data_IF_968623574651
#
_entry.id   IF_968623574651
#
_cell.length_a   1.000
_cell.length_b   1.000
_cell.length_c   1.000
_cell.angle_alpha   90.00
_cell.angle_beta   90.00
_cell.angle_gamma   90.00
#
_symmetry.space_group_name_H-M   'P 1'
#
loop_
_entity.id
_entity.type
_entity.pdbx_description
1 polymer ?
#
# COMPACT_ATOMS: atom_id res chain seq x y z
N UNK A 1 1.42 1.24 2.26
CA UNK A 1 2.37 0.16 1.47
C UNK A 1 3.73 0.36 1.70
N UNK A 2 4.70 -0.92 1.62
CA UNK A 2 6.40 -0.67 1.23
C UNK A 2 6.77 -1.47 0.07
N UNK A 3 7.89 -0.76 -0.10
CA UNK A 3 8.71 -1.24 -1.33
C UNK A 3 10.10 -1.00 -1.82
N UNK A 4 10.79 -2.00 -2.13
CA UNK A 4 12.21 -1.63 -1.73
C UNK A 4 12.35 -0.67 -3.46
N UNK A 5 11.48 -0.31 -4.44
CA UNK A 5 11.72 0.50 -5.42
C UNK A 5 10.84 1.47 -4.64
N UNK A 6 11.56 2.83 -5.12
CA UNK A 6 11.46 3.98 -5.02
C UNK A 6 10.50 5.14 -5.74
N UNK A 7 10.23 4.37 -6.98
CA UNK A 7 8.91 4.73 -8.08
C UNK A 7 7.70 3.99 -8.06
N UNK A 8 7.82 3.27 -6.94
CA UNK A 8 6.29 2.44 -6.42
C UNK A 8 5.27 3.29 -6.46
N UNK A 9 4.90 5.00 -6.12
CA UNK A 9 4.45 6.04 -6.55
C UNK A 9 4.08 5.85 -8.27
N UNK A 10 4.71 6.17 -8.45
CA UNK A 10 4.18 6.43 -10.34
C UNK A 10 3.68 4.74 -10.91
N UNK A 11 3.94 3.50 -10.20
CA UNK A 11 3.58 2.83 -10.76
C UNK A 11 1.85 2.58 -10.40
N UNK A 12 1.59 3.21 -8.65
CA UNK A 12 0.45 2.48 -8.19
C UNK A 12 -0.33 4.13 -8.67
N UNK A 13 -0.22 5.44 -8.97
CA UNK A 13 -0.62 6.10 -9.98
C UNK A 13 -1.12 5.90 -10.95
N UNK A 14 -0.18 5.52 -11.89
CA UNK A 14 -0.80 4.98 -12.92
C UNK A 14 -2.17 3.72 -13.25
N UNK A 15 -2.18 2.96 -11.99
CA UNK A 15 -2.86 2.08 -11.60
C UNK A 15 -4.34 2.88 -11.50
N UNK A 16 -4.25 3.32 -10.74
CA UNK A 16 -4.87 4.68 -10.32
C UNK A 16 -6.37 5.51 -11.41
N UNK A 17 -5.16 5.85 -12.23
CA UNK A 17 -5.51 6.46 -13.38
C UNK A 17 -6.29 5.91 -14.36
N UNK A 18 -5.78 4.27 -14.62
CA UNK A 18 -6.19 3.22 -15.56
C UNK A 18 -7.77 2.32 -15.02
N UNK A 19 -7.82 2.86 -13.61
CA UNK A 19 -9.15 2.29 -13.10
C UNK A 19 -10.12 3.61 -13.22
N UNK A 20 -9.75 4.59 -13.90
CA UNK A 20 -10.61 5.87 -14.06
C UNK A 20 -10.17 7.28 -12.41
N UNK A 21 -9.65 6.87 -11.55
CA UNK A 21 -9.26 7.78 -10.35
C UNK A 21 -8.70 9.13 -11.18
N UNK A 22 -8.06 10.08 -10.55
CA UNK A 22 -7.09 10.84 -10.90
C UNK A 22 -6.34 11.15 -10.03
N UNK A 23 -5.34 12.07 -10.30
CA UNK A 23 -4.26 12.08 -9.92
C UNK A 23 -3.24 13.48 -9.97
N UNK A 24 -3.04 13.95 -8.77
CA UNK A 24 -2.44 15.41 -8.84
C UNK A 24 -1.41 15.43 -8.24
N UNK A 25 -0.20 15.87 -8.64
CA UNK A 25 1.35 16.30 -8.38
C UNK A 25 1.65 14.74 -7.62
N UNK A 26 1.54 15.06 -6.11
CA UNK A 26 2.16 14.10 -5.04
C UNK A 26 0.89 12.94 -4.72
N UNK A 27 -0.70 13.12 -5.09
CA UNK A 27 -1.57 12.48 -4.77
C UNK A 27 -2.01 11.67 -5.58
N UNK A 28 -2.80 10.48 -5.75
CA UNK A 28 -3.66 9.42 -6.51
C UNK A 28 -4.74 9.17 -5.97
N UNK A 29 -5.58 9.57 -6.57
CA UNK A 29 -7.06 8.87 -5.83
C UNK A 29 -7.95 8.03 -6.64
N UNK A 30 -8.56 6.91 -5.89
CA UNK A 30 -9.84 6.35 -6.72
C UNK A 30 -11.34 6.21 -5.41
N UNK A 31 -12.23 6.27 -6.26
CA UNK A 31 -13.48 6.58 -5.71
C UNK A 31 -14.06 5.23 -6.07
N UNK A 32 -14.47 4.29 -4.77
CA UNK A 32 -15.00 3.07 -4.73
C UNK A 32 -16.26 2.82 -5.02
N UNK A 33 -16.81 2.02 -5.78
CA UNK A 33 -18.39 1.56 -5.87
C UNK A 33 -19.56 1.95 -4.82
N UNK A 34 -18.77 1.48 -3.40
CA UNK A 34 -19.41 2.00 -2.10
C UNK A 34 -19.51 3.37 -1.58
N UNK A 35 -18.89 4.33 -2.31
CA UNK A 35 -18.55 5.96 -2.48
C UNK A 35 -17.25 6.20 -1.38
N UNK A 36 -16.74 5.01 -0.79
CA UNK A 36 -15.38 5.10 -0.17
C UNK A 36 -14.18 5.71 -1.73
N UNK A 37 -13.57 6.58 -0.58
CA UNK A 37 -12.33 7.30 -0.95
C UNK A 37 -11.22 6.55 -0.72
N UNK A 38 -9.89 6.28 -1.68
CA UNK A 38 -8.64 5.91 -1.76
C UNK A 38 -7.55 6.81 -2.02
N UNK A 39 -6.92 6.97 -0.98
CA UNK A 39 -6.04 7.98 -1.62
C UNK A 39 -4.39 7.81 -1.14
N UNK A 40 -3.45 7.58 -2.28
CA UNK A 40 -1.97 7.64 -2.05
C UNK A 40 -1.41 8.97 -1.86
N UNK A 41 -0.49 8.93 -1.38
CA UNK A 41 0.54 10.39 -1.11
C UNK A 41 1.93 10.01 -1.81
N UNK A 42 2.44 10.41 -2.09
CA UNK A 42 3.92 10.09 -2.82
C UNK A 42 5.13 10.10 -1.89
N UNK A 43 5.03 10.91 -0.88
CA UNK A 43 5.47 11.06 0.12
C UNK A 43 5.13 10.36 1.57
N UNK A 44 6.31 10.05 2.73
CA UNK A 44 5.92 9.62 3.65
C UNK A 44 5.43 10.44 4.88
N UNK A 45 4.43 9.94 5.94
CA UNK A 45 4.23 11.30 7.04
C UNK A 45 5.63 11.89 7.39
N UNK A 46 5.88 12.82 8.13
CA UNK A 46 6.73 12.99 8.83
C UNK A 46 6.67 12.66 9.95
N UNK A 47 7.70 11.71 10.54
CA UNK A 47 7.81 11.45 12.12
C UNK A 47 7.27 10.31 12.59
N UNK A 48 6.93 9.39 11.45
CA UNK A 48 6.59 7.87 11.49
C UNK A 48 7.33 6.92 11.04
N UNK A 49 8.62 7.09 11.69
CA UNK A 49 9.83 5.94 10.96
C UNK A 49 9.16 4.48 11.26
N UNK A 50 8.27 4.09 10.36
CA UNK A 50 7.80 2.69 10.54
C UNK A 50 8.95 1.78 10.37
N UNK A 51 10.37 2.12 9.74
CA UNK A 51 11.42 1.07 9.84
C UNK A 51 11.64 0.92 11.18
N UNK A 52 11.78 1.92 12.39
CA UNK A 52 12.35 1.37 13.61
C UNK A 52 11.13 0.36 14.52
N UNK A 53 9.89 0.49 14.22
CA UNK A 53 9.00 -0.04 14.65
C UNK A 53 9.05 -1.45 14.68
N UNK A 54 8.53 -1.86 16.15
CA UNK A 54 8.19 -3.78 15.48
C UNK A 54 7.01 -4.23 15.15
N UNK A 55 7.25 -4.69 14.03
CA UNK A 55 6.18 -5.66 13.54
C UNK A 55 6.58 -7.05 13.55
N UNK A 56 4.79 -7.72 13.15
CA UNK A 56 4.80 -8.83 13.06
C UNK A 56 4.25 -9.28 11.95
N UNK A 57 5.09 -10.36 10.91
CA UNK A 57 5.02 -11.25 9.78
C UNK A 57 3.44 -11.50 9.43
N UNK A 58 2.36 -11.45 9.11
CA UNK A 58 1.36 -12.26 8.78
C UNK A 58 1.64 -13.64 8.31
N UNK A 59 1.11 -14.86 8.22
CA UNK A 59 1.24 -15.99 8.18
C UNK A 59 1.89 -16.20 6.32
N UNK A 60 2.54 -16.56 5.64
CA UNK A 60 2.94 -17.09 4.63
C UNK A 60 3.55 -15.88 4.32
N UNK A 61 4.19 -14.35 5.06
CA UNK A 61 5.24 -14.08 4.22
C UNK A 61 6.68 -14.55 4.53
N UNK A 62 7.20 -15.00 3.31
CA UNK A 62 8.15 -15.65 3.40
C UNK A 62 9.65 -14.78 3.21
N UNK A 63 9.46 -13.80 2.38
CA UNK A 63 10.70 -13.05 2.28
C UNK A 63 10.18 -11.21 3.09
N UNK A 64 10.50 -11.70 4.07
CA UNK A 64 10.41 -10.15 4.94
C UNK A 64 11.19 -9.20 4.56
N UNK A 65 11.25 -8.02 3.95
CA UNK A 65 12.53 -7.12 3.99
C UNK A 65 12.82 -6.89 4.48
N UNK A 66 14.12 -6.00 4.23
CA UNK A 66 15.14 -5.20 4.94
C UNK A 66 14.64 -4.03 5.72
N UNK A 67 13.61 -3.48 6.54
CA UNK A 67 13.00 -2.04 6.62
C UNK A 67 13.47 -1.24 6.96
N UNK A 68 14.87 -0.99 6.52
CA UNK A 68 15.71 0.26 6.22
C UNK A 68 16.34 0.58 5.15
N UNK A 69 15.59 -0.49 4.08
CA UNK A 69 15.74 -0.19 2.41
C UNK A 69 14.62 -0.05 1.91
N UNK A 70 13.48 -0.31 2.82
CA UNK A 70 12.34 -0.07 1.69
C UNK A 70 11.68 1.23 2.25
N UNK A 71 10.76 2.34 0.75
CA UNK A 71 10.31 3.18 0.69
C UNK A 71 8.60 2.86 0.93
N UNK A 72 8.17 4.02 1.76
CA UNK A 72 6.71 4.05 2.47
C UNK A 72 5.95 4.49 1.21
N UNK A 73 4.66 3.99 0.94
CA UNK A 73 3.91 5.51 0.56
C UNK A 73 2.68 4.81 1.09
N UNK A 74 2.22 5.93 2.01
CA UNK A 74 1.29 6.26 2.62
C UNK A 74 -0.39 6.00 1.77
N UNK A 75 -1.59 5.46 2.29
CA UNK A 75 -2.07 5.24 2.07
C UNK A 75 -3.76 5.33 2.79
N UNK A 76 -4.42 6.17 2.20
CA UNK A 76 -5.60 5.99 3.20
C UNK A 76 -7.15 5.54 2.56
N UNK A 77 -7.28 5.17 3.37
CA UNK A 77 -8.45 3.98 2.92
C UNK A 77 -9.76 3.65 4.24
N UNK A 78 -10.83 3.52 3.94
CA UNK A 78 -11.86 3.44 4.84
C UNK A 78 -12.74 2.09 4.45
N UNK A 79 -12.28 1.47 3.15
CA UNK A 79 -12.92 0.11 2.73
C UNK A 79 -11.96 -0.86 2.45
N UNK A 80 -12.15 -1.93 3.34
CA UNK A 80 -10.54 -3.15 3.10
C UNK A 80 -10.99 -3.82 1.51
N UNK A 81 -12.33 -3.84 1.11
CA UNK A 81 -12.53 -4.44 -0.31
C UNK A 81 -11.80 -3.39 -1.20
N UNK A 82 -12.00 -2.05 -0.77
CA UNK A 82 -11.06 -1.30 -1.84
C UNK A 82 -9.70 -1.11 -2.03
N UNK A 83 -9.42 -1.09 -0.73
CA UNK A 83 -7.66 -0.70 -0.18
C UNK A 83 -7.37 -2.31 -1.12
N UNK A 84 -7.89 -3.52 -0.97
CA UNK A 84 -7.31 -4.71 -0.95
C UNK A 84 -7.11 -5.04 -2.44
N UNK A 85 -8.13 -4.77 -3.28
CA UNK A 85 -8.65 -4.50 -4.69
C UNK A 85 -7.46 -3.64 -5.37
N UNK A 86 -7.22 -2.44 -4.68
CA UNK A 86 -6.45 -1.58 -5.61
C UNK A 86 -5.25 -2.17 -5.34
N UNK A 87 -4.35 -2.46 -4.15
CA UNK A 87 -3.13 -2.98 -3.31
C UNK A 87 -2.64 -3.95 -4.03
N UNK A 88 -3.38 -5.04 -4.47
CA UNK A 88 -3.37 -6.53 -5.12
C UNK A 88 -3.26 -6.05 -6.60
N UNK A 89 -3.62 -5.10 -7.59
CA UNK A 89 -3.59 -4.43 -9.09
C UNK A 89 -2.31 -3.42 -8.88
N UNK A 90 -1.69 -2.82 -8.06
CA UNK A 90 -0.98 -2.47 -7.93
C UNK A 90 0.64 -3.42 -7.63
N UNK A 91 0.48 -4.46 -6.80
CA UNK A 91 1.19 -5.38 -6.30
C UNK A 91 1.81 -6.11 -7.83
N UNK A 92 0.45 -6.41 -8.41
CA UNK A 92 0.83 -7.12 -9.75
C UNK A 92 1.22 -6.21 -10.73
N UNK A 93 1.55 -5.04 -10.43
CA UNK A 93 2.22 -4.51 -11.86
C UNK A 93 3.46 -3.38 -11.29
N UNK A 94 3.47 -3.90 -10.18
CA UNK A 94 5.04 -3.39 -9.37
C UNK A 94 6.05 -4.08 -10.23
N UNK A 95 6.95 -3.61 -10.45
CA UNK A 95 8.73 -4.71 -10.75
C UNK A 95 9.23 -5.43 -9.55
N UNK A 96 8.51 -5.46 -8.34
CA UNK A 96 8.98 -6.61 -7.60
C UNK A 96 8.05 -6.74 -6.39
N UNK A 97 8.37 -7.15 -4.98
CA UNK A 97 7.66 -7.28 -3.87
C UNK A 97 6.86 -5.78 -3.55
N UNK A 98 5.92 -5.98 -3.09
CA UNK A 98 5.22 -4.87 -2.27
C UNK A 98 4.61 -5.62 -0.68
N UNK A 99 4.30 -4.68 -0.17
CA UNK A 99 4.45 -4.80 1.53
C UNK A 99 3.03 -4.24 2.05
N UNK A 100 2.47 -4.54 2.63
CA UNK A 100 1.58 -4.02 3.86
C UNK A 100 1.80 -3.77 5.45
N UNK A 101 2.33 -2.54 5.81
CA UNK A 101 1.80 -2.71 7.20
C UNK A 101 0.49 -2.08 7.67
N UNK A 102 -0.31 -2.76 8.23
CA UNK A 102 -1.18 -2.21 9.35
C UNK A 102 -0.95 -1.80 10.01
N UNK A 103 -2.24 -1.13 10.34
CA UNK A 103 -2.32 -0.32 11.93
C UNK A 103 -1.89 -1.25 13.04
N UNK A 104 -1.95 -2.64 12.94
CA UNK A 104 -1.48 -3.00 14.15
C UNK A 104 0.05 -3.81 13.90
N UNK A 105 0.56 -3.46 13.37
CA UNK A 105 2.27 -3.32 12.89
C UNK A 105 2.42 -4.90 12.45
N UNK A 106 1.07 -5.18 11.73
CA UNK A 106 1.42 -6.86 10.99
C UNK A 106 1.71 -6.38 9.47
N UNK A 107 2.44 -7.20 9.06
CA UNK A 107 3.42 -6.67 7.92
C UNK A 107 2.50 -7.98 7.00
N UNK A 108 1.96 -7.53 5.75
CA UNK A 108 1.82 -8.31 4.93
C UNK A 108 1.90 -8.82 3.71
N UNK A 109 2.27 -9.39 2.70
CA UNK A 109 2.55 -9.74 1.37
C UNK A 109 1.25 -9.17 0.65
N UNK A 110 1.42 -8.33 -0.05
CA UNK A 110 0.44 -7.32 -0.97
C UNK A 110 -0.45 -8.47 -2.02
N UNK A 111 -0.11 -9.36 -2.42
CA UNK A 111 -0.46 -10.40 -3.26
C UNK A 111 -1.39 -11.09 -2.58
N UNK A 112 -1.14 -11.41 -0.96
CA UNK A 112 -2.49 -12.33 -0.09
C UNK A 112 -3.05 -11.93 0.37
N UNK A 113 -3.35 -10.08 0.91
CA UNK A 113 -4.00 -9.52 1.18
C UNK A 113 -5.73 -10.04 1.10
N UNK A 114 -6.55 -9.95 2.25
CA UNK A 114 -7.68 -10.36 2.56
C UNK A 114 -8.17 -9.70 3.19
N UNK A 115 -9.48 -8.66 2.54
CA UNK A 115 -10.03 -7.46 3.23
C UNK A 115 -10.62 -8.21 4.61
N UNK A 116 -11.12 -9.21 5.31
CA UNK A 116 -11.56 -9.89 6.15
C UNK A 116 -10.48 -9.60 7.07
N UNK A 117 -9.24 -9.98 7.14
CA UNK A 117 -7.88 -9.90 8.11
C UNK A 117 -6.97 -8.76 8.41
N UNK A 118 -7.43 -7.91 7.08
CA UNK A 118 -6.57 -6.57 7.48
C UNK A 118 -7.15 -5.43 8.18
N UNK A 119 -5.99 -5.01 9.24
CA UNK A 119 -6.99 -3.39 9.69
C UNK A 119 -6.21 -2.20 9.44
N UNK A 120 -7.77 -1.58 8.40
CA UNK A 120 -6.91 -0.05 7.65
C UNK A 120 -6.94 1.19 9.16
#
# INVERSE_FOLDING_TARGET
MLSEDAGLFEVARDVIVGRGGTAVEDTAQLRGPDGFLLTLFRDEYPGDDFREQPFTPADGVEDVPQMTQVHGLPVECRSEVLFVDVVRAISAAAAGPVWVLDNESVLWAAEQLDPTTISL
#
